data_IF_822620318046
#
_entry.id   IF_822620318046
#
_cell.length_a   1.000
_cell.length_b   1.000
_cell.length_c   1.000
_cell.angle_alpha   90.00
_cell.angle_beta   90.00
_cell.angle_gamma   90.00
#
_symmetry.space_group_name_H-M   'P 1'
#
loop_
_entity.id
_entity.type
_entity.pdbx_description
1 polymer ?
#
# COMPACT_ATOMS: atom_id res chain seq x y z
N UNK A 1 2.21 -24.45 -15.09
CA UNK A 1 1.42 -24.91 -13.66
C UNK A 1 1.27 -23.66 -13.74
N UNK A 2 -0.55 -23.31 -13.37
CA UNK A 2 -0.57 -22.12 -12.48
C UNK A 2 0.05 -21.71 -11.08
N UNK A 3 0.63 -20.82 -10.23
CA UNK A 3 1.19 -20.35 -9.08
C UNK A 3 0.05 -20.13 -8.33
N UNK A 4 -0.20 -20.68 -7.07
CA UNK A 4 -1.42 -20.90 -6.32
C UNK A 4 -0.61 -19.64 -5.92
N UNK A 5 -1.88 -18.11 -5.95
CA UNK A 5 -1.28 -16.69 -5.13
C UNK A 5 -1.75 -17.22 -3.31
N UNK A 6 -0.88 -16.51 -2.64
CA UNK A 6 -1.48 -15.87 -1.39
C UNK A 6 -2.58 -15.05 -1.44
N UNK A 7 -3.92 -15.23 -0.74
CA UNK A 7 -4.69 -14.41 -0.56
C UNK A 7 -4.59 -13.95 0.72
N UNK A 8 -5.28 -12.62 1.42
CA UNK A 8 -5.21 -12.61 2.30
C UNK A 8 -6.42 -11.50 2.55
N UNK A 9 -6.89 -11.38 3.86
CA UNK A 9 -8.09 -10.56 4.22
C UNK A 9 -8.00 -9.99 5.72
N UNK A 10 -8.18 -8.65 5.66
CA UNK A 10 -8.03 -8.10 7.24
C UNK A 10 -9.73 -8.05 7.31
N UNK A 11 -10.26 -7.92 8.89
CA UNK A 11 -11.36 -7.19 8.85
C UNK A 11 -10.61 -5.45 10.06
N UNK A 12 -10.92 -4.55 9.29
CA UNK A 12 -10.84 -3.11 10.07
C UNK A 12 -11.13 -3.28 11.45
N UNK A 13 -11.98 -4.23 11.69
CA UNK A 13 -12.97 -3.86 13.46
C UNK A 13 -11.98 -4.34 13.78
N UNK A 14 -10.98 -5.34 13.58
CA UNK A 14 -10.01 -6.47 14.11
C UNK A 14 -8.96 -6.09 14.26
N UNK A 15 -8.35 -4.84 13.90
CA UNK A 15 -7.34 -4.21 13.42
C UNK A 15 -6.63 -3.74 15.03
N UNK A 16 -5.82 -3.60 15.22
CA UNK A 16 -5.01 -3.63 16.75
C UNK A 16 -4.45 -2.34 16.43
N UNK A 17 -5.00 -1.21 16.47
CA UNK A 17 -4.70 0.24 16.37
C UNK A 17 -3.42 0.74 17.31
N UNK A 18 -3.78 0.32 18.70
CA UNK A 18 -3.05 0.43 19.30
C UNK A 18 -1.71 -0.45 19.48
N UNK A 19 -1.57 -1.42 19.28
CA UNK A 19 -0.26 -2.04 18.94
C UNK A 19 0.79 -1.47 17.74
N UNK A 20 -0.16 -0.99 17.02
CA UNK A 20 0.51 -0.61 15.26
C UNK A 20 1.18 1.00 15.32
N UNK A 21 0.51 1.51 16.11
CA UNK A 21 0.55 3.22 16.38
C UNK A 21 2.06 3.69 16.59
N UNK A 22 2.32 3.02 17.69
CA UNK A 22 3.99 3.12 17.96
C UNK A 22 4.70 3.63 16.66
N UNK A 23 4.73 2.59 15.29
CA UNK A 23 5.25 2.58 14.15
C UNK A 23 5.18 3.67 13.63
N UNK A 24 3.90 4.54 13.45
CA UNK A 24 3.52 5.93 12.84
C UNK A 24 4.23 7.00 13.51
N UNK A 25 3.68 7.07 15.19
CA UNK A 25 4.40 7.72 15.99
C UNK A 25 6.66 7.82 16.01
N UNK A 26 6.82 6.81 15.63
CA UNK A 26 8.42 6.60 15.21
C UNK A 26 8.57 7.41 13.72
N UNK A 27 7.73 7.00 12.83
CA UNK A 27 8.04 7.82 11.75
C UNK A 27 8.19 9.31 11.87
N UNK A 28 6.84 9.84 12.85
CA UNK A 28 7.05 11.10 12.84
C UNK A 28 8.16 11.79 13.94
N UNK A 29 8.58 11.01 14.58
CA UNK A 29 9.72 11.49 15.62
C UNK A 29 11.13 11.40 15.02
N UNK A 30 11.04 10.77 13.84
CA UNK A 30 11.92 10.94 12.70
C UNK A 30 12.62 11.25 11.58
N UNK A 31 11.19 12.20 11.86
CA UNK A 31 11.56 13.29 10.95
C UNK A 31 10.33 12.73 9.46
N UNK A 32 10.26 11.48 9.33
CA UNK A 32 9.32 10.85 8.22
C UNK A 32 7.80 11.74 8.52
N UNK A 33 7.18 11.87 7.08
CA UNK A 33 5.94 12.72 7.51
C UNK A 33 5.07 11.60 6.42
N UNK A 34 3.55 10.95 6.98
CA UNK A 34 3.05 10.20 6.94
C UNK A 34 2.06 11.11 5.85
N UNK A 35 1.50 10.73 5.02
CA UNK A 35 0.46 11.67 4.41
C UNK A 35 -0.35 10.67 3.28
N UNK A 36 -1.23 11.31 2.36
CA UNK A 36 -1.85 10.74 1.70
C UNK A 36 -1.84 11.78 0.18
N UNK A 37 -1.76 11.22 -1.20
CA UNK A 37 -1.74 12.03 -2.59
C UNK A 37 -2.83 12.96 -2.54
N UNK A 38 -4.41 12.36 -1.70
CA UNK A 38 -5.00 13.40 -1.90
C UNK A 38 -4.50 14.73 -1.10
N UNK A 39 -4.27 14.59 0.34
CA UNK A 39 -3.25 15.86 0.71
C UNK A 39 -2.46 17.11 0.32
N UNK A 40 -1.66 15.85 -0.65
CA UNK A 40 -0.19 16.42 -1.39
C UNK A 40 -1.04 17.08 -2.72
N UNK A 41 -1.95 16.43 -3.11
CA UNK A 41 -2.66 17.09 -3.96
C UNK A 41 -2.67 16.15 -5.14
N UNK A 42 -3.30 15.57 -6.02
CA UNK A 42 -3.59 14.46 -7.22
C UNK A 42 -3.09 15.11 -8.26
N UNK A 43 -1.54 15.98 -8.61
CA UNK A 43 -1.74 16.38 -9.53
C UNK A 43 -0.95 15.35 -10.83
N UNK A 44 -0.63 15.72 -11.91
CA UNK A 44 0.03 15.11 -12.79
C UNK A 44 1.44 14.87 -12.79
N UNK A 45 1.93 15.59 -12.32
CA UNK A 45 3.32 15.93 -11.76
C UNK A 45 3.64 14.56 -10.47
N UNK A 46 2.67 14.81 -9.89
CA UNK A 46 2.84 13.29 -8.42
C UNK A 46 2.11 12.38 -8.91
N UNK A 47 1.31 12.10 -9.99
CA UNK A 47 0.93 10.90 -10.76
C UNK A 47 2.55 10.26 -11.27
N UNK A 48 3.21 11.15 -11.86
CA UNK A 48 4.25 10.52 -12.88
C UNK A 48 5.50 10.38 -11.23
N UNK A 49 5.44 11.28 -10.06
CA UNK A 49 6.59 10.83 -8.86
C UNK A 49 6.02 9.11 -8.41
N UNK A 50 4.69 9.48 -8.00
CA UNK A 50 3.94 8.08 -7.80
C UNK A 50 4.03 6.63 -8.80
N UNK A 51 4.48 6.90 -10.13
CA UNK A 51 4.77 6.00 -10.81
C UNK A 51 6.10 5.39 -10.78
N UNK A 52 7.37 6.44 -10.75
CA UNK A 52 8.71 6.46 -10.61
C UNK A 52 8.84 5.53 -9.21
N UNK A 53 8.52 5.91 -8.14
CA UNK A 53 8.36 5.31 -6.42
C UNK A 53 7.90 4.03 -7.00
N UNK A 54 6.70 3.27 -7.25
CA UNK A 54 6.00 2.43 -7.56
C UNK A 54 6.97 1.17 -8.23
N UNK A 55 7.98 1.76 -9.48
CA UNK A 55 8.48 1.06 -10.63
C UNK A 55 9.97 0.77 -9.47
N UNK A 56 10.70 1.80 -8.60
CA UNK A 56 11.31 1.57 -7.84
C UNK A 56 11.34 0.14 -6.13
N UNK A 57 10.53 0.35 -5.85
CA UNK A 57 9.81 -0.03 -4.77
C UNK A 57 9.64 -1.25 -5.26
N UNK A 58 9.19 -1.66 -6.51
CA UNK A 58 8.68 -3.26 -7.00
C UNK A 58 9.87 -3.55 -7.23
N UNK A 59 11.21 -3.11 -7.92
CA UNK A 59 12.12 -4.06 -8.74
C UNK A 59 12.64 -5.05 -8.30
N UNK A 60 12.40 -5.39 -6.96
CA UNK A 60 12.68 -6.92 -6.56
C UNK A 60 11.87 -7.64 -5.86
N UNK A 61 10.72 -7.41 -5.97
CA UNK A 61 9.64 -7.99 -6.06
C UNK A 61 9.68 -9.59 -6.88
N UNK A 62 9.58 -10.75 -6.20
CA UNK A 62 9.96 -11.86 -6.88
C UNK A 62 8.81 -12.41 -8.03
N UNK A 63 9.32 -12.80 -8.83
CA UNK A 63 8.21 -13.38 -9.97
C UNK A 63 7.99 -12.06 -10.64
N UNK A 64 7.82 -10.58 -10.75
CA UNK A 64 6.89 -9.18 -11.08
C UNK A 64 6.99 -9.25 -12.61
N UNK A 65 8.48 -9.71 -13.14
CA UNK A 65 8.69 -9.60 -14.78
C UNK A 65 8.94 -8.10 -15.19
N UNK A 66 8.79 -7.56 -16.10
CA UNK A 66 9.01 -5.84 -16.59
C UNK A 66 7.48 -5.40 -16.00
N UNK A 67 8.04 -4.00 -15.43
CA UNK A 67 7.45 -3.13 -15.30
C UNK A 67 6.94 -2.31 -16.16
N UNK A 68 5.03 -1.70 -15.75
CA UNK A 68 4.71 -0.89 -16.81
C UNK A 68 5.43 0.07 -17.33
N UNK A 69 4.94 0.83 -18.52
CA UNK A 69 5.44 2.04 -19.12
C UNK A 69 4.37 3.08 -18.09
N UNK A 70 4.70 4.45 -18.36
CA UNK A 70 4.12 5.31 -17.53
C UNK A 70 2.62 5.50 -18.10
N UNK A 71 2.61 5.25 -19.40
CA UNK A 71 1.00 5.14 -20.09
C UNK A 71 0.35 3.86 -19.79
N UNK A 72 0.93 3.22 -19.69
CA UNK A 72 -0.08 2.02 -19.22
C UNK A 72 -0.50 2.15 -17.65
N UNK A 73 1.02 1.97 -17.09
CA UNK A 73 0.52 2.67 -15.36
C UNK A 73 -0.46 3.80 -15.56
N UNK A 74 -0.74 4.24 -15.79
CA UNK A 74 -1.53 5.52 -16.22
C UNK A 74 -2.92 4.89 -16.34
N UNK A 75 -3.18 4.48 -17.48
CA UNK A 75 -4.53 3.74 -17.77
C UNK A 75 -4.60 2.56 -16.61
N UNK A 76 -3.90 1.65 -16.08
CA UNK A 76 -4.30 0.61 -15.71
C UNK A 76 -4.43 0.64 -14.04
N UNK A 77 -4.14 2.13 -13.46
CA UNK A 77 -4.12 2.41 -12.26
C UNK A 77 -4.42 3.73 -11.90
N UNK A 78 -4.76 4.47 -12.81
CA UNK A 78 -5.02 6.02 -12.31
C UNK A 78 -6.27 6.09 -12.89
N UNK A 79 -6.45 5.81 -14.48
CA UNK A 79 -7.80 6.23 -15.14
C UNK A 79 -8.59 5.06 -14.93
N UNK A 80 -9.05 4.16 -13.62
CA UNK A 80 -10.09 3.51 -13.25
C UNK A 80 -10.78 3.72 -12.46
N UNK A 81 -11.84 3.47 -12.05
CA UNK A 81 -13.06 3.84 -11.10
C UNK A 81 -12.29 3.58 -9.85
N UNK A 82 -11.51 2.66 -9.55
CA UNK A 82 -11.28 1.85 -8.32
C UNK A 82 -9.71 3.26 -8.21
N UNK A 83 -9.40 3.76 -8.40
CA UNK A 83 -8.42 4.47 -8.31
C UNK A 83 -9.11 5.82 -7.40
N UNK A 84 -8.66 5.88 -6.23
CA UNK A 84 -8.81 7.38 -5.13
C UNK A 84 -7.38 7.34 -4.44
N UNK A 85 -6.96 8.95 -4.61
CA UNK A 85 -5.72 9.26 -4.08
C UNK A 85 -6.02 9.52 -2.69
N UNK A 86 -6.94 9.58 -2.28
CA UNK A 86 -7.64 8.79 -0.38
C UNK A 86 -6.50 7.99 -0.07
N UNK A 87 -6.75 6.80 -0.38
CA UNK A 87 -6.17 5.69 -0.53
C UNK A 87 -4.61 5.37 -1.15
N UNK A 88 -4.11 6.12 -1.12
CA UNK A 88 -2.73 6.17 -1.83
C UNK A 88 -1.99 6.67 -0.48
N UNK A 89 -1.15 6.21 0.19
CA UNK A 89 -0.54 7.12 1.80
C UNK A 89 1.13 7.03 1.37
N UNK A 90 1.90 7.65 1.39
CA UNK A 90 2.84 8.27 0.93
C UNK A 90 3.75 8.41 1.97
N UNK A 91 5.12 7.77 2.72
CA UNK A 91 6.10 8.36 2.95
C UNK A 91 7.41 9.34 2.75
N UNK A 92 7.74 10.46 3.57
CA UNK A 92 8.30 11.42 3.09
C UNK A 92 9.36 11.86 3.92
N UNK A 93 10.85 11.69 3.31
CA UNK A 93 11.71 12.56 4.10
C UNK A 93 12.06 13.63 3.56
N UNK A 94 11.79 15.08 4.10
CA UNK A 94 11.76 16.35 3.69
C UNK A 94 10.85 16.14 2.36
N UNK A 95 11.46 16.54 1.38
CA UNK A 95 10.46 16.50 -0.16
C UNK A 95 10.61 15.37 -0.66
N UNK A 96 11.55 14.26 -0.08
CA UNK A 96 11.84 13.21 -0.84
C UNK A 96 10.66 12.05 -0.53
N UNK A 97 10.50 11.43 -1.79
CA UNK A 97 9.32 10.35 -1.09
C UNK A 97 9.78 8.68 -1.07
N UNK A 98 9.87 8.28 -0.15
CA UNK A 98 10.16 6.91 0.29
C UNK A 98 9.98 5.95 0.33
N UNK A 99 8.80 6.05 0.65
CA UNK A 99 7.73 5.08 0.43
C UNK A 99 6.28 4.98 -0.13
N UNK A 100 5.21 4.20 -0.33
CA UNK A 100 4.16 4.16 -0.58
C UNK A 100 2.69 3.12 -0.05
N UNK A 101 1.83 3.08 0.04
CA UNK A 101 0.71 2.26 -0.09
C UNK A 101 0.14 2.36 -0.42
N UNK A 102 -0.38 1.82 -1.76
CA UNK A 102 -1.85 2.10 -2.38
C UNK A 102 -2.75 0.95 -2.30
N UNK A 103 -4.12 1.45 -1.78
CA UNK A 103 -5.03 0.72 -1.76
C UNK A 103 -6.36 1.08 -2.79
N UNK A 104 -7.04 0.30 -3.65
CA UNK A 104 -8.04 1.10 -3.96
C UNK A 104 -9.28 0.47 -3.77
N UNK A 105 -10.22 1.63 -4.24
CA UNK A 105 -11.83 0.97 -3.99
C UNK A 105 -12.53 0.56 -4.40
N UNK A 106 -12.56 -0.70 -3.79
CA UNK A 106 -13.35 -2.11 -4.60
C UNK A 106 -14.90 -1.79 -3.50
N UNK A 107 -15.50 -0.85 -3.29
CA UNK A 107 -16.82 -0.98 -2.52
C UNK A 107 -17.99 -1.78 -2.92
N UNK A 108 -17.86 -1.20 -4.36
CA UNK A 108 -18.92 -2.04 -5.13
C UNK A 108 -18.78 -3.88 -5.05
N UNK A 109 -17.80 -4.24 -4.78
CA UNK A 109 -17.75 -5.77 -4.29
C UNK A 109 -17.04 -5.95 -2.83
N UNK A 110 -17.38 -4.89 -1.96
CA UNK A 110 -17.75 -4.99 -0.38
C UNK A 110 -16.27 -4.89 0.11
N UNK A 111 -15.39 -4.74 -0.40
CA UNK A 111 -13.84 -4.15 0.40
C UNK A 111 -12.66 -3.42 -0.71
N UNK A 112 -12.13 -3.01 0.24
CA UNK A 112 -10.98 -2.34 -0.47
C UNK A 112 -9.59 -3.11 -0.77
N UNK A 113 -9.03 -2.78 -1.43
CA UNK A 113 -7.59 -3.86 -1.88
C UNK A 113 -6.37 -3.15 -2.05
N UNK A 114 -5.38 -3.61 -1.24
CA UNK A 114 -4.06 -3.09 -1.06
C UNK A 114 -3.32 -3.59 -2.35
N UNK A 115 -2.97 -2.59 -3.21
CA UNK A 115 -2.30 -2.70 -4.39
C UNK A 115 -0.84 -2.89 -4.54
N UNK A 116 -0.63 -2.26 -3.80
CA UNK A 116 1.17 -1.99 -3.14
C UNK A 116 1.63 -1.38 -2.07
N UNK A 117 2.50 -2.17 -1.46
CA UNK A 117 3.14 -1.40 -0.36
C UNK A 117 4.49 -1.44 -0.63
N UNK A 118 5.61 -0.61 -0.16
CA UNK A 118 6.65 -0.92 -0.71
C UNK A 118 7.45 0.52 -0.16
N UNK A 119 9.26 0.57 0.23
CA UNK A 119 9.64 1.32 0.62
C UNK A 119 11.25 1.09 -0.35
N UNK A 120 11.86 2.34 -0.11
CA UNK A 120 12.93 2.60 -0.81
C UNK A 120 13.98 1.84 -0.08
N UNK A 121 14.85 1.28 -0.94
CA UNK A 121 16.09 -0.05 -0.26
C UNK A 121 16.66 0.57 0.67
N UNK A 122 17.45 2.19 0.76
CA UNK A 122 17.65 2.36 1.60
C UNK A 122 17.27 3.00 2.71
N UNK A 123 15.55 3.05 3.21
CA UNK A 123 15.01 3.30 4.43
C UNK A 123 14.22 1.71 4.69
N UNK A 124 14.42 0.87 4.16
CA UNK A 124 13.66 -0.61 4.72
C UNK A 124 14.15 -0.96 6.20
N UNK A 125 13.87 -1.69 6.49
CA UNK A 125 14.10 -2.31 7.99
C UNK A 125 13.46 -1.25 9.31
N UNK A 126 13.15 0.18 8.80
CA UNK A 126 12.92 0.63 9.98
C UNK A 126 11.36 0.61 10.22
N UNK A 127 10.13 -0.22 9.66
CA UNK A 127 8.76 -0.37 10.51
C UNK A 127 7.78 0.84 9.73
N UNK A 128 8.57 1.44 8.12
CA UNK A 128 7.83 2.49 7.24
C UNK A 128 6.50 1.89 7.07
N UNK A 129 6.52 0.84 6.17
CA UNK A 129 5.44 -0.33 5.75
C UNK A 129 4.55 -0.30 6.29
N UNK A 130 4.49 -0.60 7.63
CA UNK A 130 3.70 -1.15 9.14
C UNK A 130 3.11 0.30 9.03
N UNK A 131 3.94 1.38 9.14
CA UNK A 131 3.39 2.82 9.81
C UNK A 131 2.21 3.05 8.23
N UNK A 132 2.72 2.88 7.61
CA UNK A 132 1.91 3.67 6.06
C UNK A 132 0.64 2.94 5.91
N UNK A 133 0.79 1.34 6.39
CA UNK A 133 -0.39 0.67 6.19
C UNK A 133 -1.73 0.92 7.64
N UNK A 134 -1.17 0.98 8.86
CA UNK A 134 -1.62 1.58 9.71
C UNK A 134 -2.36 3.02 9.47
N UNK A 135 -1.53 4.25 8.88
CA UNK A 135 -1.90 5.67 8.68
C UNK A 135 -3.09 5.38 8.12
N UNK A 136 -3.38 4.47 7.03
CA UNK A 136 -4.01 4.17 5.70
C UNK A 136 -5.43 3.81 6.04
N UNK A 137 -5.28 2.63 7.39
CA UNK A 137 -6.48 1.68 7.74
C UNK A 137 -7.78 2.27 7.56
N UNK A 138 -7.80 3.89 7.86
CA UNK A 138 -9.29 4.18 7.69
C UNK A 138 -9.55 4.00 6.00
N UNK A 139 -9.07 4.18 5.61
CA UNK A 139 -9.23 4.20 3.93
C UNK A 139 -10.97 3.22 3.82
N UNK A 140 -10.84 2.01 4.42
CA UNK A 140 -12.06 1.45 4.30
C UNK A 140 -13.12 1.75 4.75
N UNK A 141 -13.37 2.92 6.23
CA UNK A 141 -14.58 3.41 6.45
C UNK A 141 -14.52 4.45 5.43
N UNK A 142 -14.11 5.26 4.93
CA UNK A 142 -14.11 5.85 4.02
C UNK A 142 -15.17 5.44 2.77
N UNK A 143 -14.55 4.15 2.04
CA UNK A 143 -15.10 3.46 1.45
C UNK A 143 -16.69 2.85 2.01
N UNK A 144 -17.04 3.05 2.98
CA UNK A 144 -18.36 2.39 3.77
C UNK A 144 -18.15 0.81 3.90
N UNK A 145 -16.43 0.36 3.67
CA UNK A 145 -16.56 -1.13 4.23
C UNK A 145 -15.59 -1.46 5.35
N UNK A 146 -15.41 -2.60 5.86
CA UNK A 146 -14.48 -2.83 6.80
C UNK A 146 -13.38 -4.22 6.23
N UNK A 147 -13.68 -4.72 4.85
CA UNK A 147 -13.08 -5.87 4.59
C UNK A 147 -11.58 -5.12 3.75
N UNK A 148 -10.48 -5.18 3.72
CA UNK A 148 -9.22 -5.03 3.17
C UNK A 148 -8.50 -6.51 2.55
N UNK A 149 -8.59 -6.65 1.37
CA UNK A 149 -7.95 -7.81 0.64
C UNK A 149 -6.66 -7.39 -0.35
N UNK A 150 -5.57 -8.35 0.00
CA UNK A 150 -4.46 -8.29 -0.46
C UNK A 150 -4.02 -9.44 -1.13
N UNK A 151 -3.02 -9.76 -2.30
CA UNK A 151 -2.89 -10.52 -3.15
C UNK A 151 -1.19 -10.90 -3.78
N UNK A 152 -0.19 -11.74 -2.86
CA UNK A 152 1.10 -12.21 -3.08
C UNK A 152 1.35 -13.80 -3.38
N UNK A 153 2.41 -12.91 -4.82
CA UNK A 153 3.20 -14.45 -5.03
C UNK A 153 3.85 -14.98 -4.13
N UNK A 154 3.76 -16.35 -3.87
CA UNK A 154 3.95 -17.00 -2.53
C UNK A 154 5.35 -16.75 -1.95
N UNK A 155 6.59 -16.65 -3.03
CA UNK A 155 7.54 -15.98 -2.85
C UNK A 155 8.61 -14.72 -2.44
N UNK A 156 6.96 -14.09 -2.71
CA UNK A 156 7.41 -12.83 -1.27
C UNK A 156 6.88 -12.75 -0.08
N UNK A 157 7.82 -13.19 0.51
CA UNK A 157 7.24 -13.65 2.15
C UNK A 157 7.31 -12.95 3.23
N UNK A 158 8.26 -11.94 2.46
CA UNK A 158 8.44 -10.69 3.69
C UNK A 158 7.27 -10.23 3.60
N UNK A 159 6.40 -9.82 2.55
CA UNK A 159 5.28 -8.87 1.99
C UNK A 159 3.82 -9.79 2.83
N UNK A 160 3.94 -11.12 2.59
CA UNK A 160 3.54 -12.32 3.52
C UNK A 160 3.09 -11.90 4.88
N UNK A 161 4.32 -12.40 5.84
CA UNK A 161 5.02 -12.12 6.74
C UNK A 161 4.42 -10.76 7.50
N UNK A 162 4.60 -9.53 6.81
CA UNK A 162 4.16 -8.14 7.47
C UNK A 162 2.64 -8.44 7.58
N UNK A 163 1.84 -8.53 6.44
CA UNK A 163 0.43 -8.65 6.13
C UNK A 163 0.15 -9.67 7.13
N UNK A 164 0.33 -10.48 7.85
CA UNK A 164 0.17 -11.39 8.97
C UNK A 164 0.46 -10.69 10.25
N UNK A 165 1.31 -10.14 10.63
CA UNK A 165 2.04 -9.61 11.64
C UNK A 165 1.04 -8.23 12.02
N UNK A 166 0.04 -7.87 11.00
CA UNK A 166 -0.98 -6.62 11.03
C UNK A 166 -2.20 -7.31 11.22
N UNK A 167 -2.28 -8.63 11.33
CA UNK A 167 -3.41 -9.13 11.62
C UNK A 167 -4.25 -9.76 10.25
N UNK A 168 -3.98 -9.96 9.09
CA UNK A 168 -4.31 -10.46 7.70
C UNK A 168 -4.19 -12.14 8.59
N UNK A 169 -5.51 -12.61 7.53
CA UNK A 169 -5.12 -14.25 7.46
C UNK A 169 -5.48 -14.65 6.13
N UNK A 170 -5.68 -15.95 6.18
CA UNK A 170 -5.05 -16.44 5.03
C UNK A 170 -7.16 -15.92 4.63
N UNK A 171 -7.44 -16.33 2.99
CA UNK A 171 -9.05 -16.28 3.12
C UNK A 171 -9.37 -16.49 1.48
N UNK A 172 -10.20 -17.28 1.10
CA UNK A 172 -10.86 -18.06 -0.23
C UNK A 172 -11.76 -16.89 -1.27
N UNK A 173 -11.17 -16.51 -2.02
CA UNK A 173 -11.94 -15.26 -2.58
C UNK A 173 -11.93 -15.21 -4.12
#
# INVERSE_FOLDING_TARGET
MAVDLVRLQLDVTDFDLARFQPYVDKCRTSGIRLTTLSELGDTPEHRRALYELNKECSADIPERGEFHTYDEYHRLRIEVPAYDPRGVVLALDGDRWIGMAATSDRRGSGFVFNEMTGVRVCHRGRGISVAMKTFGIGFAGICGVSTVRTVHHPANESAIAMNRTLGYVDADW
#
